data_IF_154745465477
#
_entry.id   IF_154745465477
#
_cell.length_a   1.000
_cell.length_b   1.000
_cell.length_c   1.000
_cell.angle_alpha   90.00
_cell.angle_beta   90.00
_cell.angle_gamma   90.00
#
_symmetry.space_group_name_H-M   'P 1'
#
loop_
_entity.id
_entity.type
_entity.pdbx_description
1 polymer ?
#
# COMPACT_ATOMS: atom_id res chain seq x y z
N UNK A 1 9.19 -8.89 -15.40
CA UNK A 1 9.07 -8.42 -13.79
C UNK A 1 7.30 -8.77 -14.43
N UNK A 2 6.65 -9.79 -13.82
CA UNK A 2 5.01 -10.01 -14.26
C UNK A 2 4.00 -8.73 -13.91
N UNK A 3 4.54 -7.90 -12.38
CA UNK A 3 3.97 -6.65 -12.25
C UNK A 3 3.98 -5.64 -13.16
N UNK A 4 4.99 -5.10 -13.63
CA UNK A 4 5.53 -4.26 -15.18
C UNK A 4 5.18 -4.34 -16.13
N UNK A 5 4.54 -5.67 -16.43
CA UNK A 5 3.97 -5.90 -17.63
C UNK A 5 2.56 -5.82 -17.44
N UNK A 6 1.90 -5.88 -16.49
CA UNK A 6 0.30 -5.76 -16.37
C UNK A 6 -0.23 -4.55 -15.68
N UNK A 7 0.67 -4.10 -14.92
CA UNK A 7 0.30 -2.71 -13.94
C UNK A 7 0.24 -1.38 -14.56
N UNK A 8 0.75 -1.21 -16.32
CA UNK A 8 0.15 0.10 -16.73
C UNK A 8 -1.07 -0.05 -17.31
N UNK A 9 -1.89 -1.24 -17.78
CA UNK A 9 -3.27 -1.26 -18.33
C UNK A 9 -4.21 -1.51 -17.16
N UNK A 10 -3.88 -1.69 -15.57
CA UNK A 10 -4.80 -1.15 -14.72
C UNK A 10 -5.42 -0.07 -14.45
N UNK A 11 -6.87 0.12 -14.53
CA UNK A 11 -8.13 0.85 -14.58
C UNK A 11 -8.81 1.22 -13.62
N UNK A 12 -8.48 0.40 -11.99
CA UNK A 12 -8.96 0.63 -10.98
C UNK A 12 -7.66 1.95 -9.85
N UNK A 13 -7.93 2.59 -8.67
CA UNK A 13 -6.71 2.87 -8.05
C UNK A 13 -6.51 1.57 -7.13
N UNK A 14 -5.01 1.96 -6.66
CA UNK A 14 -4.47 0.54 -6.47
C UNK A 14 -3.72 1.17 -4.98
N UNK A 15 -3.78 0.44 -4.06
CA UNK A 15 -2.59 0.78 -2.96
C UNK A 15 -2.20 -0.06 -2.59
N UNK A 16 0.13 -0.54 -3.09
CA UNK A 16 0.45 -1.69 -2.50
C UNK A 16 0.88 -1.61 -0.84
N UNK A 17 0.98 -2.69 -0.27
CA UNK A 17 1.45 -2.61 1.34
C UNK A 17 2.19 -3.62 1.44
N UNK A 18 2.85 -3.38 1.97
CA UNK A 18 4.66 -4.77 2.59
C UNK A 18 4.89 -4.08 3.85
N UNK A 19 5.09 -5.20 4.19
CA UNK A 19 6.11 -4.92 5.67
C UNK A 19 7.14 -4.65 5.34
N UNK A 20 8.05 -4.03 6.43
CA UNK A 20 9.61 -3.69 6.84
C UNK A 20 10.42 -4.77 6.22
N UNK A 21 9.85 -5.80 6.64
CA UNK A 21 11.09 -7.08 6.59
C UNK A 21 10.61 -7.70 5.57
N UNK A 22 9.48 -7.41 4.68
CA UNK A 22 9.28 -8.18 3.61
C UNK A 22 10.36 -9.05 2.32
N UNK A 23 10.52 -10.10 1.95
CA UNK A 23 11.01 -10.71 1.07
C UNK A 23 10.52 -10.55 0.39
N UNK A 24 9.55 -9.90 -0.47
CA UNK A 24 9.22 -9.01 -1.96
C UNK A 24 9.39 -7.81 -1.73
N UNK A 25 10.41 -7.44 -2.86
CA UNK A 25 10.96 -6.06 -3.26
C UNK A 25 9.80 -5.28 -3.49
N UNK A 26 9.46 -4.00 -2.21
CA UNK A 26 8.39 -2.93 -2.54
C UNK A 26 8.25 -2.18 -4.10
N UNK A 27 9.93 -2.25 -4.21
CA UNK A 27 10.82 -1.61 -5.48
C UNK A 27 9.99 -1.99 -6.97
N UNK A 28 9.61 -3.14 -6.95
CA UNK A 28 8.65 -3.57 -7.82
C UNK A 28 7.76 -2.14 -8.18
N UNK A 29 6.73 -1.96 -7.19
CA UNK A 29 5.65 -1.41 -7.28
C UNK A 29 6.12 0.15 -7.71
N UNK A 30 7.12 0.71 -6.80
CA UNK A 30 7.85 1.86 -7.01
C UNK A 30 7.88 1.97 -8.58
N UNK A 31 8.25 0.74 -9.34
CA UNK A 31 9.04 1.02 -10.45
C UNK A 31 7.35 1.07 -11.49
N UNK A 32 6.72 -0.29 -10.95
CA UNK A 32 5.62 -0.17 -11.47
C UNK A 32 4.52 1.13 -11.88
N UNK A 33 4.17 1.73 -10.49
CA UNK A 33 3.86 3.86 -10.09
C UNK A 33 4.44 4.25 -11.55
N UNK A 34 5.68 4.32 -12.26
CA UNK A 34 6.16 5.34 -12.72
C UNK A 34 5.20 4.92 -14.15
N UNK A 35 4.74 3.82 -14.78
CA UNK A 35 3.83 3.08 -15.46
C UNK A 35 2.10 3.44 -15.34
N UNK A 36 1.76 3.63 -14.12
CA UNK A 36 -0.01 3.44 -14.05
C UNK A 36 -0.22 5.06 -14.48
N UNK A 37 -1.22 4.85 -14.72
CA UNK A 37 -1.84 6.05 -14.90
C UNK A 37 -3.54 6.28 -14.35
N UNK A 38 -2.91 5.59 -13.62
CA UNK A 38 -4.07 5.43 -12.19
C UNK A 38 -3.71 5.84 -10.44
N UNK A 39 -4.15 6.52 -9.47
CA UNK A 39 -4.00 6.62 -8.61
C UNK A 39 -2.96 5.42 -7.79
N UNK A 40 -1.80 5.58 -7.68
CA UNK A 40 -0.96 4.70 -7.09
C UNK A 40 -0.45 4.94 -5.69
N UNK A 41 -0.50 4.24 -4.03
CA UNK A 41 0.32 4.45 -3.68
C UNK A 41 1.00 3.36 -2.69
N UNK A 42 2.10 3.27 -2.11
CA UNK A 42 2.68 2.05 -1.46
C UNK A 42 2.78 2.61 -0.45
N UNK A 43 2.70 1.56 0.31
CA UNK A 43 2.71 1.79 2.01
C UNK A 43 3.40 1.01 2.71
N UNK A 44 4.42 1.03 3.35
CA UNK A 44 5.60 -0.10 4.54
C UNK A 44 4.52 0.46 5.63
N UNK A 45 4.65 -0.86 6.10
CA UNK A 45 4.03 -1.24 7.42
C UNK A 45 5.27 -1.70 8.70
N UNK A 46 5.74 -0.92 9.25
CA UNK A 46 7.01 -1.63 10.53
C UNK A 46 6.68 -2.90 10.98
N UNK A 47 7.38 -3.64 11.51
CA UNK A 47 7.30 -4.81 12.40
C UNK A 47 6.25 -5.94 11.91
N UNK A 48 6.73 -5.98 10.56
CA UNK A 48 5.81 -7.25 9.71
C UNK A 48 6.79 -7.49 8.37
N UNK A 49 6.47 -8.40 8.14
CA UNK A 49 7.22 -9.12 7.04
C UNK A 49 5.98 -9.48 5.49
N UNK A 50 5.87 -10.56 5.21
CA UNK A 50 5.40 -10.37 3.60
C UNK A 50 3.89 -10.53 4.05
N UNK A 51 3.64 -11.23 5.20
CA UNK A 51 2.24 -11.32 6.07
C UNK A 51 1.93 -10.69 6.37
N UNK A 52 2.00 -9.29 6.91
CA UNK A 52 1.44 -7.68 7.15
C UNK A 52 0.41 -8.08 7.92
N UNK A 53 -0.78 -8.27 7.52
CA UNK A 53 -1.75 -8.62 8.37
C UNK A 53 -1.78 -9.80 9.31
N UNK A 54 -0.77 -10.60 9.26
CA UNK A 54 -0.46 -11.26 10.92
C UNK A 54 0.75 -11.14 11.64
N UNK A 55 1.74 -10.10 10.87
CA UNK A 55 1.98 -9.20 11.46
C UNK A 55 2.68 -7.94 12.58
N UNK A 56 1.78 -7.60 12.22
CA UNK A 56 1.32 -6.55 12.66
C UNK A 56 -0.42 -5.92 12.14
N UNK A 57 -1.07 -6.35 12.15
CA UNK A 57 -2.75 -6.45 12.07
C UNK A 57 -2.98 -4.99 12.06
N UNK A 58 -2.76 -4.21 13.18
CA UNK A 58 -3.35 -2.50 13.14
C UNK A 58 -2.69 -1.61 12.68
N UNK A 59 -1.67 -2.13 11.88
CA UNK A 59 -0.94 -1.33 10.60
C UNK A 59 -1.40 -1.80 9.82
N UNK A 60 -1.60 -3.04 9.32
CA UNK A 60 -2.17 -3.55 8.13
C UNK A 60 -3.24 -3.13 7.61
N UNK A 61 -4.57 -3.47 9.01
CA UNK A 61 -5.79 -2.47 8.98
C UNK A 61 -5.79 -0.82 8.28
N UNK A 62 -4.86 -0.21 9.22
CA UNK A 62 -5.06 1.24 9.17
C UNK A 62 -4.32 1.71 8.04
N UNK A 63 -3.92 1.17 7.13
CA UNK A 63 -3.20 1.55 5.77
C UNK A 63 -4.48 0.63 4.77
N UNK A 64 -5.23 -0.02 5.06
CA UNK A 64 -6.68 -0.43 4.28
C UNK A 64 -7.10 0.79 4.55
N UNK A 65 -7.75 1.29 5.40
CA UNK A 65 -8.53 2.29 6.01
C UNK A 65 -8.40 3.55 5.08
N UNK A 66 -6.78 4.19 5.32
CA UNK A 66 -6.05 5.00 4.74
C UNK A 66 -6.29 5.04 3.03
N UNK A 67 -5.65 3.72 2.46
CA UNK A 67 -6.09 3.44 0.89
C UNK A 67 -7.81 3.91 0.56
N UNK A 68 -8.36 3.44 0.86
CA UNK A 68 -9.85 3.43 0.92
C UNK A 68 -10.63 4.42 1.37
N UNK A 69 -10.00 5.19 1.93
CA UNK A 69 -10.48 7.05 2.73
C UNK A 69 -11.20 7.39 1.31
N UNK A 70 -11.22 7.64 0.53
CA UNK A 70 -11.91 8.38 -0.14
C UNK A 70 -12.96 7.75 -1.00
N UNK A 71 -13.34 6.41 -0.07
CA UNK A 71 -14.73 5.72 -1.06
C UNK A 71 -15.63 6.05 0.20
N UNK A 72 -14.75 5.28 1.20
CA UNK A 72 -15.82 5.30 2.90
C UNK A 72 -16.25 6.65 3.24
N UNK A 73 -17.40 6.31 4.03
CA UNK A 73 -17.60 7.56 4.80
C UNK A 73 -16.69 8.59 5.80
N UNK A 74 -16.60 10.10 5.62
CA UNK A 74 -15.55 10.80 5.96
C UNK A 74 -15.43 10.49 7.47
N UNK A 75 -14.24 10.16 7.76
CA UNK A 75 -13.78 9.51 8.94
C UNK A 75 -12.39 10.29 8.81
N UNK A 76 -12.31 11.70 10.20
CA UNK A 76 -10.93 12.35 11.10
C UNK A 76 -9.64 11.15 10.63
N UNK A 77 -10.07 10.02 11.48
CA UNK A 77 -9.03 8.95 11.82
C UNK A 77 -8.39 8.20 10.55
N UNK A 78 -9.36 8.67 9.24
CA UNK A 78 -8.91 8.00 8.36
C UNK A 78 -8.09 8.40 7.23
N UNK A 79 -7.85 9.72 7.41
CA UNK A 79 -6.94 10.55 6.92
C UNK A 79 -5.55 10.80 6.95
N UNK A 80 -5.14 10.06 8.28
CA UNK A 80 -3.73 10.29 8.63
C UNK A 80 -3.33 8.98 8.49
N UNK A 81 -1.78 8.67 8.15
CA UNK A 81 -1.50 7.18 8.17
C UNK A 81 -0.88 7.22 9.62
N UNK A 82 -1.64 6.07 10.53
CA UNK A 82 -1.16 5.21 11.76
C UNK A 82 0.27 5.70 12.02
N UNK A 83 1.07 6.17 13.56
CA UNK A 83 2.19 6.19 13.43
C UNK A 83 3.14 5.10 13.23
N UNK A 84 4.53 5.58 12.45
CA UNK A 84 5.26 4.39 12.13
C UNK A 84 5.31 4.06 10.59
N UNK A 85 4.05 3.80 9.86
CA UNK A 85 3.30 4.30 8.67
C UNK A 85 4.35 5.12 7.48
N UNK A 86 5.22 4.11 6.18
CA UNK A 86 5.59 5.36 5.24
C UNK A 86 5.15 5.08 4.47
N UNK A 87 4.44 5.85 3.35
CA UNK A 87 4.18 6.29 1.95
C UNK A 87 5.23 6.25 1.29
N UNK A 88 5.98 5.67 0.12
CA UNK A 88 6.97 5.79 -0.66
C UNK A 88 6.89 5.79 -1.89
#
# INVERSE_FOLDING_TARGET
MPLLQSASEWKVPTTFIYGFQDWMNYQGAQEARKHMKVPCEIIRVPQAGHFVFIDNPTGFHSSVFYACRKYLPPNPRSELLHEGLISV
#
